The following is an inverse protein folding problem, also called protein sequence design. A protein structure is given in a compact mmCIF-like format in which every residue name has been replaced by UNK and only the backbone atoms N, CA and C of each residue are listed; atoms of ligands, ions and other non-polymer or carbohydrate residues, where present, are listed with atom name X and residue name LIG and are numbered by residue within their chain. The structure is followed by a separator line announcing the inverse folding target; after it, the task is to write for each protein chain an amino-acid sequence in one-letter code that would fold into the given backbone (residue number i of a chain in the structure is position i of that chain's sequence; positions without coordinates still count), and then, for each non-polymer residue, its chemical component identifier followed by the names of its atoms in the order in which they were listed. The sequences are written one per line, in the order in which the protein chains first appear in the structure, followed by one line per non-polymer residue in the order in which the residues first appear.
data_IF_580288109654
#
_entry.id   IF_580288109654
#
_cell.length_a   1.000
_cell.length_b   1.000
_cell.length_c   1.000
_cell.angle_alpha   90.00
_cell.angle_beta   90.00
_cell.angle_gamma   90.00
#
_symmetry.space_group_name_H-M   'P 1'
#
loop_
_entity.id
_entity.type
_entity.pdbx_description
1 polymer ?
#
# COMPACT_ATOMS: atom_id res chain seq x y z
N UNK A 1 -5.80 14.20 -15.80
CA UNK A 1 -6.84 13.96 -14.86
C UNK A 1 -6.27 14.47 -13.40
N UNK A 2 -4.98 14.80 -13.59
CA UNK A 2 -3.74 15.64 -12.16
C UNK A 2 -3.91 14.16 -11.32
N UNK A 3 -4.19 13.22 -11.59
CA UNK A 3 -3.27 12.02 -10.67
C UNK A 3 -4.39 11.50 -9.91
N UNK A 4 -5.96 11.39 -10.19
CA UNK A 4 -6.54 11.14 -9.41
C UNK A 4 -7.38 9.69 -9.99
N UNK A 5 -8.00 9.32 -9.09
CA UNK A 5 -8.91 8.09 -9.38
C UNK A 5 -9.91 8.07 -10.79
N UNK A 6 -9.90 7.50 -11.68
CA UNK A 6 -11.30 8.09 -12.57
C UNK A 6 -12.00 6.94 -12.86
N UNK A 7 -11.55 5.32 -12.02
CA UNK A 7 -12.28 4.07 -12.36
C UNK A 7 -13.47 4.01 -11.71
N UNK A 8 -14.29 2.92 -11.34
CA UNK A 8 -15.36 2.48 -11.49
C UNK A 8 -15.21 0.91 -10.87
N UNK A 9 -16.06 0.22 -10.57
CA UNK A 9 -15.97 -1.17 -9.66
C UNK A 9 -14.93 -2.09 -10.83
N UNK A 10 -15.20 -2.07 -11.81
CA UNK A 10 -14.45 -2.81 -12.95
C UNK A 10 -12.84 -2.35 -13.12
N UNK A 11 -12.54 -1.32 -12.99
CA UNK A 11 -10.97 -0.99 -13.34
C UNK A 11 -10.63 -1.11 -12.03
N UNK A 12 -11.26 -0.63 -10.59
CA UNK A 12 -10.52 0.05 -9.41
C UNK A 12 -9.59 -1.60 -8.89
N UNK A 13 -10.08 -2.52 -9.33
CA UNK A 13 -9.62 -3.84 -8.50
C UNK A 13 -8.03 -3.96 -9.23
N UNK A 14 -7.78 -3.25 -10.43
CA UNK A 14 -6.65 -4.05 -11.39
C UNK A 14 -5.88 -2.65 -11.78
N UNK A 15 -6.69 -1.45 -11.15
CA UNK A 15 -5.57 0.03 -11.64
C UNK A 15 -4.09 -0.44 -10.92
N UNK A 16 -4.34 -0.23 -9.31
CA UNK A 16 -3.03 -0.86 -8.87
C UNK A 16 -1.59 -1.46 -8.90
N UNK A 17 -2.52 -2.56 -9.45
CA UNK A 17 -1.97 -4.08 -9.55
C UNK A 17 -0.74 -3.48 -11.09
N UNK A 18 -1.67 -2.96 -12.24
CA UNK A 18 -1.30 -2.49 -13.70
C UNK A 18 -0.24 -1.83 -13.57
N UNK A 19 0.04 -0.73 -12.52
CA UNK A 19 0.58 0.04 -12.41
C UNK A 19 2.09 -0.68 -11.97
N UNK A 20 2.08 -0.74 -10.85
CA UNK A 20 2.93 -1.56 -10.03
C UNK A 20 4.07 -2.78 -11.19
N UNK A 21 3.15 -3.35 -11.64
CA UNK A 21 3.54 -4.44 -13.00
C UNK A 21 4.40 -3.95 -13.90
N UNK A 22 3.95 -2.99 -14.30
CA UNK A 22 4.28 -2.13 -15.64
C UNK A 22 5.22 -0.64 -15.23
N UNK A 23 6.32 -0.82 -13.77
CA UNK A 23 7.06 -0.13 -13.56
C UNK A 23 6.73 1.15 -12.93
N UNK A 24 5.59 1.13 -12.78
CA UNK A 24 5.17 2.66 -12.29
C UNK A 24 4.61 2.82 -10.76
N UNK A 25 4.93 1.75 -9.96
CA UNK A 25 4.91 1.63 -8.77
C UNK A 25 4.20 3.17 -7.72
N UNK A 26 5.05 3.84 -8.18
CA UNK A 26 5.20 5.05 -7.19
C UNK A 26 3.87 6.20 -8.34
N UNK A 27 3.03 5.74 -9.31
CA UNK A 27 1.80 6.55 -9.65
C UNK A 27 0.68 5.60 -8.63
N UNK A 28 1.27 4.51 -8.66
CA UNK A 28 0.14 3.40 -7.58
C UNK A 28 -0.01 3.79 -6.46
N UNK A 29 0.97 4.29 -5.44
CA UNK A 29 0.94 4.90 -4.89
C UNK A 29 0.36 6.14 -4.43
N UNK A 30 0.69 7.24 -4.95
CA UNK A 30 0.31 8.08 -5.15
C UNK A 30 -1.02 8.11 -4.98
N UNK A 31 -1.89 7.21 -6.27
CA UNK A 31 -3.01 7.35 -5.84
C UNK A 31 -3.87 6.49 -4.70
N UNK A 32 -2.99 5.44 -4.36
CA UNK A 32 -3.45 5.30 -2.89
C UNK A 32 -3.46 6.00 -1.78
N UNK A 33 -2.25 6.86 -1.62
CA UNK A 33 -2.45 7.83 -0.56
C UNK A 33 -2.90 9.04 -0.72
N UNK A 34 -3.78 9.58 -1.91
CA UNK A 34 -4.48 11.02 -2.07
C UNK A 34 -5.43 10.73 -1.42
N UNK A 35 -5.61 12.15 -0.47
CA UNK A 35 -6.50 12.61 0.78
C UNK A 35 -7.72 13.23 0.03
N UNK A 36 -7.74 14.03 -1.20
CA UNK A 36 -8.56 14.61 -1.66
C UNK A 36 -9.40 13.97 -3.16
N UNK A 37 -10.80 13.83 -2.96
CA UNK A 37 -11.85 13.38 -3.78
C UNK A 37 -10.91 13.50 -5.26
N UNK A 38 -11.51 12.02 -6.05
CA UNK A 38 -12.00 11.43 -5.83
C UNK A 38 -10.49 9.79 -5.20
N UNK A 39 -10.57 9.48 -3.81
CA UNK A 39 -9.67 8.59 -3.19
C UNK A 39 -10.14 7.81 -1.91
N UNK A 40 -9.64 6.68 -1.46
CA UNK A 40 -9.73 6.05 -0.34
C UNK A 40 -9.41 7.20 0.68
N UNK A 41 -8.51 7.39 0.60
CA UNK A 41 -8.64 8.44 1.83
C UNK A 41 -9.40 9.69 2.15
N UNK A 42 -9.81 10.24 1.17
CA UNK A 42 -10.83 11.15 0.80
C UNK A 42 -12.28 10.57 2.09
N UNK A 43 -12.83 9.15 1.60
CA UNK A 43 -13.51 8.59 2.25
C UNK A 43 -13.42 8.79 4.06
N UNK A 44 -11.85 8.11 4.35
CA UNK A 44 -11.45 8.14 5.53
C UNK A 44 -11.68 9.29 6.48
N UNK A 45 -10.88 10.24 5.85
CA UNK A 45 -11.16 11.54 6.20
C UNK A 45 -12.65 12.48 6.81
N UNK A 46 -13.39 12.05 5.80
CA UNK A 46 -14.46 12.11 6.01
C UNK A 46 -15.69 11.22 7.67
N UNK A 47 -14.76 10.33 7.59
CA UNK A 47 -15.09 9.58 9.03
C UNK A 47 -15.94 8.16 8.49
N UNK A 48 -15.56 7.50 7.41
CA UNK A 48 -16.01 6.77 6.63
C UNK A 48 -15.12 5.31 7.36
N UNK A 49 -16.28 4.43 7.89
CA UNK A 49 -15.76 3.11 9.32
C UNK A 49 -15.89 1.87 8.22
N UNK A 50 -16.55 2.11 6.93
CA UNK A 50 -16.62 1.22 5.97
C UNK A 50 -16.65 1.32 4.49
N UNK A 51 -16.35 0.55 3.82
CA UNK A 51 -16.16 1.20 2.14
C UNK A 51 -17.46 1.29 1.29
N UNK A 52 -17.30 2.80 0.75
CA UNK A 52 -18.29 3.28 0.08
C UNK A 52 -18.93 2.84 -1.54
N UNK A 53 -19.81 2.61 -1.22
CA UNK A 53 -20.35 2.48 -2.91
C UNK A 53 -19.70 2.85 -4.38
N UNK A 54 -19.29 4.65 -3.99
CA UNK A 54 -19.08 5.73 -4.68
C UNK A 54 -17.98 6.68 -3.34
N UNK A 55 -17.06 6.76 -4.77
CA UNK A 55 -16.37 7.87 -4.23
C UNK A 55 -16.89 9.26 -3.79
N UNK A 56 -17.96 10.00 -4.15
CA UNK A 56 -18.51 10.94 -3.31
C UNK A 56 -19.59 10.82 -2.82
N UNK A 57 -19.84 9.29 -2.50
CA UNK A 57 -21.02 9.02 -1.15
C UNK A 57 -21.38 9.79 -0.46
N UNK A 58 -20.17 10.72 0.39
CA UNK A 58 -20.61 11.82 1.40
C UNK A 58 -19.67 12.90 0.40
N UNK A 59 -20.22 13.88 0.55
CA UNK A 59 -20.04 15.20 -0.20
C UNK A 59 -19.01 16.14 0.58
N UNK A 60 -18.15 16.89 -0.01
CA UNK A 60 -17.77 17.66 1.21
C UNK A 60 -18.22 18.63 2.36
N UNK A 61 -19.61 18.78 1.74
CA UNK A 61 -20.54 20.05 2.39
C UNK A 61 -21.23 18.55 3.38
N UNK A 62 -21.06 17.47 3.72
CA UNK A 62 -21.58 16.55 4.79
C UNK A 62 -22.56 15.44 3.62
N UNK A 63 -23.60 16.20 2.69
CA UNK A 63 -24.65 15.84 2.15
C UNK A 63 -24.29 14.57 1.51
N UNK A 64 -25.53 13.68 1.13
CA UNK A 64 -25.28 12.23 0.60
C UNK A 64 -24.94 12.88 -1.09
N UNK A 65 -24.80 11.92 -1.78
CA UNK A 65 -24.80 11.64 -3.35
C UNK A 65 -26.64 11.62 -3.72
N UNK A 66 -26.98 12.04 -4.50
CA UNK A 66 -28.28 11.89 -4.58
C UNK A 66 -28.92 11.00 -6.28
N UNK A 67 -27.55 10.56 -6.54
CA UNK A 67 -28.18 9.86 -7.62
C UNK A 67 -28.92 8.32 -7.53
N UNK A 68 -29.28 8.10 -5.95
CA UNK A 68 -30.66 7.30 -5.49
C UNK A 68 -29.53 5.87 -5.33
N UNK A 69 -28.18 5.31 -6.22
CA UNK A 69 -27.95 4.33 -5.55
C UNK A 69 -26.47 4.12 -4.98
N UNK A 70 -26.38 4.47 -3.10
CA UNK A 70 -25.43 5.33 -2.67
C UNK A 70 -24.99 4.30 -1.50
N UNK A 71 -24.68 3.02 -1.65
CA UNK A 71 -24.88 2.41 -0.23
C UNK A 71 -23.30 2.89 0.58
N UNK A 72 -23.10 3.06 1.75
CA UNK A 72 -22.22 3.08 2.87
C UNK A 72 -21.52 1.97 3.20
N UNK A 73 -21.85 0.37 2.81
CA UNK A 73 -21.52 -0.74 2.81
C UNK A 73 -20.91 -1.26 1.81
N UNK A 74 -20.37 -1.12 0.91
CA UNK A 74 -20.15 -1.91 -0.54
C UNK A 74 -18.41 -1.81 -0.21
N UNK A 75 -18.49 -3.57 -1.05
CA UNK A 75 -17.07 -4.45 -1.32
C UNK A 75 -16.32 -3.73 -2.43
N UNK A 76 -16.58 -3.48 -3.38
CA UNK A 76 -15.84 -3.40 -4.25
C UNK A 76 -14.89 -2.38 -4.51
N UNK A 77 -14.39 -0.99 -4.14
CA UNK A 77 -13.24 -0.19 -3.77
C UNK A 77 -12.44 -1.06 -2.26
N UNK A 78 -12.96 -2.01 -1.84
CA UNK A 78 -12.10 -2.43 -1.07
C UNK A 78 -10.97 -3.55 -1.78
N UNK A 79 -11.10 -3.74 -2.91
CA UNK A 79 -10.28 -4.24 -3.83
C UNK A 79 -8.97 -4.36 -3.47
N UNK A 80 -8.91 -2.91 -3.40
CA UNK A 80 -7.27 -2.03 -2.85
C UNK A 80 -6.48 -3.05 -2.12
N UNK A 81 -7.42 -3.77 -1.06
CA UNK A 81 -6.47 -4.36 -0.25
C UNK A 81 -5.40 -5.56 -0.66
N UNK A 82 -5.79 -6.45 -1.84
CA UNK A 82 -5.21 -7.13 -2.24
C UNK A 82 -4.50 -6.85 -3.02
N UNK A 83 -4.19 -5.39 -3.29
CA UNK A 83 -2.63 -4.58 -3.47
C UNK A 83 -2.02 -4.70 -2.53
N UNK A 84 -2.59 -4.40 -1.65
CA UNK A 84 -1.71 -3.67 -0.55
C UNK A 84 -0.97 -5.11 -0.02
N UNK A 85 -1.77 -6.42 0.41
CA UNK A 85 -1.09 -7.58 0.54
C UNK A 85 0.09 -8.23 -0.82
N UNK A 86 0.00 -8.12 -1.79
CA UNK A 86 0.69 -8.80 -2.64
C UNK A 86 1.65 -7.57 -3.40
N UNK A 87 1.49 -5.76 -3.14
CA UNK A 87 3.11 -5.12 -3.47
C UNK A 87 3.21 -4.51 -2.65
N UNK A 88 2.49 -3.98 -1.88
CA UNK A 88 2.79 -3.07 -0.59
C UNK A 88 3.27 -4.31 0.53
N UNK A 89 2.76 -4.80 0.85
CA UNK A 89 3.53 -5.97 2.06
C UNK A 89 4.48 -7.22 0.94
N UNK A 90 3.96 -6.95 -0.30
CA UNK A 90 4.91 -8.37 -0.77
C UNK A 90 4.08 -9.67 -0.83
N UNK A 91 3.38 -9.99 0.01
CA UNK A 91 3.10 -11.28 0.43
C UNK A 91 2.38 -11.77 -0.70
N UNK A 92 2.31 -12.62 -2.16
CA UNK A 92 1.99 -13.44 -2.70
C UNK A 92 2.21 -15.04 -2.95
N UNK A 93 0.94 -15.83 -3.42
CA UNK A 93 1.43 -17.34 -3.61
C UNK A 93 1.87 -17.53 -5.18
N UNK A 94 2.84 -18.52 -4.65
CA UNK A 94 3.35 -19.52 -5.94
C UNK A 94 2.99 -20.57 -6.12
N UNK A 95 2.59 -20.93 -4.87
CA UNK A 95 1.98 -22.29 -4.81
C UNK A 95 0.56 -22.44 -4.78
N UNK A 96 -0.61 -23.12 -4.73
CA UNK A 96 -1.65 -22.94 -4.29
C UNK A 96 -1.81 -23.14 -2.23
N UNK A 97 -2.32 -22.71 -1.39
CA UNK A 97 -2.55 -22.47 -0.05
C UNK A 97 -1.41 -22.20 0.44
N UNK A 98 -0.49 -21.34 -0.37
CA UNK A 98 1.08 -20.83 0.21
C UNK A 98 2.33 -21.55 0.68
N UNK A 99 1.86 -22.67 0.05
CA UNK A 99 2.75 -23.73 0.02
C UNK A 99 4.28 -23.35 -0.27
N UNK A 100 4.36 -22.62 -1.27
CA UNK A 100 5.39 -21.71 -1.68
C UNK A 100 4.92 -20.37 -1.84
N UNK A 101 5.65 -19.17 -1.45
CA UNK A 101 4.91 -17.68 -1.46
C UNK A 101 6.17 -17.01 -1.78
N UNK A 102 6.09 -16.08 -2.40
CA UNK A 102 7.11 -14.66 -2.11
C UNK A 102 6.48 -13.47 -1.33
N UNK A 103 8.07 -12.75 -0.62
CA UNK A 103 7.76 -11.67 0.03
C UNK A 103 8.70 -11.09 -0.94
N UNK A 104 7.93 -9.97 -1.28
CA UNK A 104 8.43 -8.49 -2.35
C UNK A 104 7.87 -7.43 -1.88
N UNK A 105 8.40 -7.04 -0.73
CA UNK A 105 7.70 -5.07 -0.51
C UNK A 105 8.45 -4.35 -1.67
N UNK A 106 7.09 -3.46 -1.25
CA UNK A 106 7.21 -2.66 -2.36
C UNK A 106 7.12 -0.87 -1.27
N UNK A 107 7.58 0.16 -1.67
CA UNK A 107 7.84 1.48 -1.04
C UNK A 107 6.48 2.18 -1.48
N UNK A 108 5.99 2.73 -0.26
CA UNK A 108 4.95 3.98 -0.57
C UNK A 108 5.37 4.69 0.36
N UNK A 109 5.68 6.24 -0.35
CA UNK A 109 6.05 7.46 0.41
C UNK A 109 5.29 7.63 1.18
N UNK A 110 5.36 7.85 2.64
CA UNK A 110 4.20 8.37 3.57
C UNK A 110 4.40 6.79 4.55
N UNK A 111 4.96 5.97 4.05
CA UNK A 111 4.53 4.75 5.42
C UNK A 111 6.05 4.25 4.95
N UNK A 112 6.98 4.31 6.66
CA UNK A 112 7.83 4.06 7.22
C UNK A 112 8.15 2.60 7.34
N UNK A 113 6.72 2.15 7.85
CA UNK A 113 6.52 0.60 8.55
C UNK A 113 5.59 0.30 8.08
N UNK A 114 5.11 -1.58 7.55
CA UNK A 114 4.66 -1.74 6.95
C UNK A 114 4.60 -3.63 6.88
N UNK A 115 3.34 -4.24 6.80
CA UNK A 115 3.73 -5.85 6.91
C UNK A 115 1.93 -6.06 6.97
N UNK A 116 2.06 -7.14 6.78
CA UNK A 116 1.30 -8.14 6.97
C UNK A 116 1.36 -9.93 7.95
N UNK A 117 0.35 -10.39 8.64
CA UNK A 117 0.35 -11.42 8.96
C UNK A 117 -0.95 -12.09 8.22
N UNK A 118 -0.95 -13.45 7.79
CA UNK A 118 -1.33 -14.12 6.96
C UNK A 118 -1.83 -15.37 7.66
N UNK A 119 -2.80 -16.03 7.75
CA UNK A 119 -3.24 -17.48 8.42
C UNK A 119 -3.39 -18.56 7.19
N UNK A 120 -2.30 -19.26 6.61
CA UNK A 120 -2.32 -19.92 5.52
C UNK A 120 -3.06 -21.56 6.42
N UNK A 121 -3.23 -22.42 5.43
CA UNK A 121 -3.56 -23.70 5.64
C UNK A 121 -2.13 -24.39 5.73
N UNK A 122 -0.69 -23.83 6.42
CA UNK A 122 0.14 -24.38 6.87
C UNK A 122 0.63 -23.95 8.04
N UNK A 123 -0.06 -22.83 8.50
CA UNK A 123 0.36 -22.06 9.89
C UNK A 123 0.31 -20.67 9.12
N UNK A 124 0.93 -19.58 10.14
CA UNK A 124 0.68 -18.34 10.05
C UNK A 124 1.99 -18.04 9.51
N UNK A 125 2.04 -16.78 8.52
CA UNK A 125 3.12 -16.04 7.72
C UNK A 125 2.98 -14.67 8.45
N UNK A 126 4.57 -14.53 8.52
CA UNK A 126 4.39 -12.90 8.92
C UNK A 126 5.57 -12.60 7.94
N UNK A 127 5.10 -10.86 7.29
CA UNK A 127 5.54 -10.49 6.37
C UNK A 127 5.97 -8.50 6.83
N UNK A 128 6.90 -8.49 7.50
CA UNK A 128 7.15 -7.18 8.07
C UNK A 128 8.15 -6.10 7.53
N UNK A 129 8.00 -5.03 6.98
CA UNK A 129 9.42 -4.17 6.55
C UNK A 129 9.40 -2.91 7.01
N UNK A 130 10.59 -2.37 7.16
CA UNK A 130 10.64 -0.76 7.72
C UNK A 130 11.39 -0.23 6.86
N UNK A 131 11.49 1.15 6.67
CA UNK A 131 12.39 1.76 6.23
C UNK A 131 12.49 3.35 6.85
N UNK A 132 13.14 3.41 7.77
CA UNK A 132 13.61 4.69 8.63
C UNK A 132 14.59 4.48 8.96
N UNK A 133 15.62 5.82 9.28
CA UNK A 133 16.56 6.13 10.37
C UNK A 133 17.75 5.46 9.24
N UNK A 134 17.57 5.68 7.76
CA UNK A 134 18.63 5.34 7.16
C UNK A 134 18.97 3.98 7.23
N UNK A 135 18.36 2.96 7.27
CA UNK A 135 17.38 1.58 7.19
C UNK A 135 16.81 0.88 7.14
N UNK A 136 16.52 -0.12 6.13
CA UNK A 136 15.75 -0.99 5.72
C UNK A 136 16.05 -2.22 6.42
N UNK A 137 15.21 -2.55 7.17
CA UNK A 137 14.52 -3.98 8.40
C UNK A 137 13.46 -4.96 7.35
N UNK A 138 13.79 -5.95 6.94
CA UNK A 138 12.96 -7.28 6.31
C UNK A 138 13.02 -8.18 7.70
N UNK A 139 11.68 -8.06 8.19
CA UNK A 139 10.88 -9.78 8.98
C UNK A 139 9.91 -10.55 8.61
N UNK A 140 10.61 -11.40 8.20
CA UNK A 140 9.73 -12.85 7.81
C UNK A 140 9.48 -14.09 8.35
N UNK A 141 8.52 -14.29 9.11
CA UNK A 141 8.33 -15.73 9.51
C UNK A 141 7.17 -16.99 8.87
N UNK A 142 8.51 -17.96 8.36
CA UNK A 142 7.92 -19.12 7.13
C UNK A 142 7.62 -20.08 7.63
N UNK A 143 5.73 -20.63 7.87
CA UNK A 143 5.21 -21.72 8.48
C UNK A 143 6.59 -22.96 8.43
N UNK A 144 6.23 -24.11 8.90
CA UNK A 144 6.22 -25.70 8.84
C UNK A 144 6.07 -26.28 7.31
N UNK A 145 6.74 -26.79 6.71
CA UNK A 145 6.15 -27.22 5.70
C UNK A 145 6.21 -26.38 4.22
N UNK A 146 6.57 -25.32 4.37
CA UNK A 146 6.17 -24.31 2.92
C UNK A 146 7.83 -23.74 3.03
N UNK A 147 7.83 -22.81 1.84
CA UNK A 147 9.28 -22.47 1.30
C UNK A 147 8.93 -20.80 0.66
N UNK A 148 9.53 -20.04 1.56
CA UNK A 148 9.18 -18.77 0.89
C UNK A 148 10.68 -18.23 -0.07
N UNK A 149 10.29 -17.60 -1.62
CA UNK A 149 11.17 -16.40 -1.87
C UNK A 149 11.09 -14.81 -1.49
N UNK A 150 12.42 -14.80 -0.95
CA UNK A 150 12.55 -12.99 0.00
C UNK A 150 13.13 -12.54 -1.38
N UNK A 151 12.65 -11.50 -1.67
CA UNK A 151 13.34 -10.24 -2.67
C UNK A 151 13.73 -8.92 -1.78
N UNK A 152 14.87 -8.83 -1.40
CA UNK A 152 15.01 -7.36 -0.33
C UNK A 152 14.86 -5.93 -1.34
N UNK A 153 13.62 -4.89 -0.95
CA UNK A 153 13.75 -3.60 -1.30
C UNK A 153 15.40 -3.46 -1.47
N UNK A 154 15.68 -2.68 -2.43
CA UNK A 154 16.46 -2.03 -3.61
C UNK A 154 17.99 -2.96 -3.58
N UNK A 155 17.56 -4.35 -3.54
CA UNK A 155 18.73 -5.24 -3.68
C UNK A 155 18.18 -6.36 -5.12
N UNK A 156 19.21 -6.28 -5.81
CA UNK A 156 18.72 -7.91 -6.47
C UNK A 156 18.69 -9.24 -6.00
N UNK A 157 19.15 -9.12 -4.52
CA UNK A 157 19.03 -10.22 -3.83
C UNK A 157 17.92 -11.11 -3.94
N UNK A 158 17.74 -12.04 -3.85
CA UNK A 158 16.81 -13.22 -4.04
C UNK A 158 16.99 -14.52 -2.81
N UNK A 159 16.47 -14.88 -1.90
CA UNK A 159 16.81 -15.32 -0.93
C UNK A 159 15.59 -16.62 -1.05
N UNK A 160 16.14 -18.00 -1.55
CA UNK A 160 14.74 -18.96 -1.28
C UNK A 160 15.28 -19.60 -0.07
N UNK A 161 14.23 -19.59 1.03
CA UNK A 161 13.66 -20.19 2.21
C UNK A 161 12.84 -21.22 2.33
N UNK A 162 13.69 -22.24 3.79
CA UNK A 162 12.35 -23.27 4.33
C UNK A 162 12.16 -22.26 5.28
N UNK A 163 10.90 -23.12 5.99
CA UNK A 163 10.42 -23.09 6.89
C UNK A 163 11.02 -22.17 8.23
N UNK A 164 10.97 -21.06 9.17
CA UNK A 164 12.24 -20.71 10.21
C UNK A 164 11.61 -18.84 9.83
N UNK A 165 12.60 -18.45 11.42
CA UNK A 165 12.07 -16.98 10.95
C UNK A 165 13.64 -15.69 10.49
N UNK A 166 13.64 -15.24 9.45
CA UNK A 166 14.58 -14.53 8.81
C UNK A 166 14.37 -12.93 9.23
N UNK A 167 15.35 -12.45 9.26
CA UNK A 167 16.01 -10.78 9.40
C UNK A 167 17.03 -10.42 8.86
N UNK A 168 16.60 -9.36 8.07
CA UNK A 168 17.66 -8.12 7.27
C UNK A 168 17.50 -7.19 7.39
N UNK A 169 18.85 -6.51 7.73
CA UNK A 169 18.90 -5.36 8.04
C UNK A 169 19.88 -4.73 7.20
N UNK A 170 19.98 -3.54 6.38
CA UNK A 170 21.05 -3.32 5.94
C UNK A 170 20.76 -1.58 5.65
N UNK A 171 21.96 -0.42 5.29
CA UNK A 171 21.91 0.84 4.84
C UNK A 171 21.08 1.29 3.76
N UNK A 172 20.59 2.04 3.74
CA UNK A 172 19.62 3.16 2.75
C UNK A 172 19.85 4.85 2.62
N UNK A 173 19.73 5.35 1.48
CA UNK A 173 19.85 6.31 1.60
C UNK A 173 18.03 6.69 0.96
N UNK A 174 17.15 6.04 0.84
CA UNK A 174 15.76 6.35 0.84
C UNK A 174 15.37 6.52 1.97
N UNK A 175 14.43 8.01 2.08
CA UNK A 175 13.47 8.41 2.85
C UNK A 175 11.98 8.19 2.03
N UNK A 176 11.44 7.54 3.16
CA UNK A 176 10.11 7.33 2.87
C UNK A 176 9.08 8.68 3.69
N UNK A 177 9.44 9.36 4.53
CA UNK A 177 9.19 10.05 5.33
C UNK A 177 8.46 11.51 4.27
N UNK A 178 7.52 12.06 4.90
CA UNK A 178 6.49 13.03 4.00
C UNK A 178 6.86 14.68 5.29
N UNK A 179 7.72 15.64 4.99
CA UNK A 179 7.46 16.68 5.76
C UNK A 179 6.22 17.20 5.77
N UNK A 180 5.59 17.22 6.76
CA UNK A 180 4.17 17.50 6.58
C UNK A 180 4.98 19.41 7.19
N UNK A 181 4.29 20.11 6.17
CA UNK A 181 4.62 21.63 6.71
C UNK A 181 3.56 22.18 7.58
N UNK A 182 3.77 22.77 8.39
CA UNK A 182 3.07 23.55 9.78
C UNK A 182 2.96 24.86 9.63
N UNK A 183 2.00 25.78 9.72
CA UNK A 183 2.30 27.33 10.07
C UNK A 183 3.49 27.81 10.44
N UNK A 184 4.66 27.32 11.40
CA UNK A 184 5.72 27.30 11.11
C UNK A 184 6.78 27.23 10.33
N UNK A 185 6.36 26.62 8.81
CA UNK A 185 7.30 25.77 8.41
C UNK A 185 7.62 27.35 7.24
N UNK A 186 8.87 27.43 6.89
CA UNK A 186 9.09 28.49 5.78
C UNK A 186 8.43 28.50 4.22
N UNK A 187 8.40 29.52 3.92
CA UNK A 187 8.20 29.04 1.67
C UNK A 187 9.21 28.60 1.23
N UNK A 188 10.53 28.92 2.01
CA UNK A 188 11.74 28.36 1.25
C UNK A 188 11.25 26.30 1.08
N UNK A 189 11.22 26.11 2.80
CA UNK A 189 11.06 24.63 2.72
C UNK A 189 9.68 23.72 1.83
N UNK A 190 8.42 24.79 1.85
CA UNK A 190 7.26 24.51 0.93
C UNK A 190 7.29 24.34 -0.12
N UNK A 191 8.12 25.59 -1.24
CA UNK A 191 8.41 25.36 -2.38
C UNK A 191 9.61 24.34 -2.84
N UNK A 192 10.47 23.61 -1.85
CA UNK A 192 11.16 22.73 -1.95
C UNK A 192 10.60 21.33 -2.55
N UNK A 193 9.43 21.54 -1.77
CA UNK A 193 8.45 19.83 -1.73
C UNK A 193 8.12 20.06 -3.14
N UNK A 194 7.75 19.25 -4.58
CA UNK A 194 7.22 19.44 -5.47
C UNK A 194 5.77 18.94 -5.13
N UNK A 195 5.24 18.18 -4.33
CA UNK A 195 3.55 18.05 -3.94
C UNK A 195 3.03 18.83 -3.30
N UNK A 196 4.04 19.86 -2.51
CA UNK A 196 3.02 21.15 -1.85
C UNK A 196 2.96 22.26 -2.53
N UNK A 197 3.23 22.19 -3.93
CA UNK A 197 3.10 23.07 -5.07
C UNK A 197 2.07 23.05 -5.74
N UNK A 198 1.06 21.69 -6.34
CA UNK A 198 0.19 21.45 -6.86
C UNK A 198 -1.20 21.79 -6.23
#
# INVERSE_FOLDING_TARGET
HKNHLSTGFVGTPYICHTLSENGAHEMAATLFMKEDYPSWLYAVNMGATTIWERWNSIKPDGTFDESGMNSLNHYAYGSVGDWMYRKVAGLSQLEPGYKRFQVKPMFVKGIEEWGTEFESVYGKIVANTSCKDGKIHVHVEVPANTTAVIVLPEKEETHEVGSGVYDYEYATETSLAVERFSMDSTLGEIVAEPLAVE
#
